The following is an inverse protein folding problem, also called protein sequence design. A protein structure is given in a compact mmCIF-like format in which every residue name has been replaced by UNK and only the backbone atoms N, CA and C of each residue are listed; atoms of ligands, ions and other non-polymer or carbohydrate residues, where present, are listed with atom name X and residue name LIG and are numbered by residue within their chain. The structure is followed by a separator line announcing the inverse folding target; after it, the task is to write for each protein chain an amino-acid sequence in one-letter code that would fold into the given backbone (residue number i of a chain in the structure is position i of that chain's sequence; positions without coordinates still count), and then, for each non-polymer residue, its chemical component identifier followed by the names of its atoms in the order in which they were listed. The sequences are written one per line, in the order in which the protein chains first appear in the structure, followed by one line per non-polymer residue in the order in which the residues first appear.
data_IF_194361522295
#
_entry.id   IF_194361522295
#
_cell.length_a   1.000
_cell.length_b   1.000
_cell.length_c   1.000
_cell.angle_alpha   90.00
_cell.angle_beta   90.00
_cell.angle_gamma   90.00
#
_symmetry.space_group_name_H-M   'P 1'
#
loop_
_entity.id
_entity.type
_entity.pdbx_description
1 polymer ?
#
# COMPACT_ATOMS: atom_id res chain seq x y z
N UNK A 1 17.44 0.34 9.33
CA UNK A 1 17.88 0.68 7.94
C UNK A 1 17.76 2.79 8.40
N UNK A 2 18.94 3.45 8.49
CA UNK A 2 18.77 4.60 8.76
C UNK A 2 18.81 5.60 7.37
N UNK A 3 19.59 4.66 6.45
CA UNK A 3 19.65 5.16 5.15
C UNK A 3 18.17 5.26 4.51
N UNK A 4 18.03 4.01 4.31
CA UNK A 4 16.01 4.28 3.80
C UNK A 4 15.33 4.70 4.10
N UNK A 5 15.27 5.32 5.78
CA UNK A 5 14.18 5.92 6.41
C UNK A 5 14.56 7.04 5.84
N UNK A 6 16.20 7.69 5.49
CA UNK A 6 16.60 8.83 5.13
C UNK A 6 15.93 9.47 4.21
N UNK A 7 16.43 8.11 2.57
CA UNK A 7 16.07 8.15 1.27
C UNK A 7 14.30 8.59 1.19
N UNK A 8 13.60 7.35 1.64
CA UNK A 8 12.30 7.44 1.59
C UNK A 8 11.45 8.74 1.92
N UNK A 9 11.74 9.29 3.31
CA UNK A 9 11.34 10.53 3.64
C UNK A 9 11.89 12.00 2.99
N UNK A 10 13.50 11.72 2.67
CA UNK A 10 13.40 13.13 1.55
C UNK A 10 13.22 12.70 0.22
N UNK A 11 13.30 11.45 -0.55
CA UNK A 11 13.08 11.41 -1.77
C UNK A 11 11.08 11.55 -2.16
N UNK A 12 10.45 10.97 -1.24
CA UNK A 12 9.02 11.21 -1.29
C UNK A 12 8.32 12.59 -0.11
N UNK A 13 9.40 13.82 -0.25
CA UNK A 13 9.16 14.56 0.88
C UNK A 13 7.72 15.37 0.59
N UNK A 14 7.25 15.97 -0.76
CA UNK A 14 6.00 16.50 -0.63
C UNK A 14 4.88 15.18 -0.64
N UNK A 15 5.24 14.28 -0.91
CA UNK A 15 4.12 13.05 -0.56
C UNK A 15 3.95 12.89 0.94
N UNK A 16 5.15 12.81 1.63
CA UNK A 16 5.09 12.87 3.34
C UNK A 16 4.05 13.67 3.51
N UNK A 17 4.80 15.29 3.56
CA UNK A 17 4.22 16.72 3.77
C UNK A 17 2.46 16.52 3.44
N UNK A 18 2.13 15.41 2.93
CA UNK A 18 0.94 16.04 2.69
C UNK A 18 -0.46 14.38 3.26
N UNK A 19 0.60 13.83 3.65
CA UNK A 19 0.50 12.51 4.59
C UNK A 19 0.26 12.87 6.06
N UNK A 20 1.30 14.28 6.06
CA UNK A 20 1.70 14.73 7.59
C UNK A 20 0.49 15.79 7.72
N UNK A 21 -0.06 16.53 7.03
CA UNK A 21 -1.29 17.52 6.38
C UNK A 21 -2.34 16.72 6.84
N UNK A 22 -2.55 15.68 6.26
CA UNK A 22 -4.09 15.07 6.18
C UNK A 22 -4.16 13.91 7.45
N UNK A 23 -2.71 13.41 8.53
CA UNK A 23 -2.89 13.36 9.64
C UNK A 23 -3.75 14.28 10.37
N UNK A 24 -3.14 15.31 10.52
CA UNK A 24 -3.83 16.50 11.16
C UNK A 24 -5.14 16.74 11.65
N UNK A 25 -5.58 16.46 11.01
CA UNK A 25 -7.02 16.64 10.50
C UNK A 25 -7.62 15.47 11.48
N UNK A 26 -7.62 14.23 11.56
CA UNK A 26 -7.93 13.34 12.06
C UNK A 26 -8.24 13.29 13.88
N UNK A 27 -7.25 13.38 14.55
CA UNK A 27 -7.17 14.06 15.88
C UNK A 27 -8.05 14.89 16.27
N UNK A 28 -8.18 16.51 15.26
CA UNK A 28 -8.86 17.47 15.67
C UNK A 28 -10.12 17.50 15.45
N UNK A 29 -10.49 16.75 14.11
CA UNK A 29 -11.76 16.04 13.79
C UNK A 29 -12.94 15.73 14.82
N UNK A 30 -12.10 14.47 15.08
CA UNK A 30 -12.72 13.38 16.34
C UNK A 30 -13.34 14.35 17.44
N UNK A 31 -12.45 15.25 18.06
CA UNK A 31 -12.64 16.06 19.34
C UNK A 31 -13.68 17.44 19.17
N UNK A 32 -13.69 18.21 17.73
CA UNK A 32 -14.16 19.22 17.28
C UNK A 32 -15.22 19.06 16.74
N UNK A 33 -15.36 17.88 16.10
CA UNK A 33 -17.11 17.55 15.44
C UNK A 33 -18.10 18.03 16.15
N UNK A 34 -17.90 17.46 17.52
CA UNK A 34 -19.23 17.87 18.03
C UNK A 34 -19.44 19.02 19.23
N UNK A 35 -17.91 19.85 19.00
CA UNK A 35 -18.21 20.87 19.92
C UNK A 35 -19.43 21.98 19.80
N UNK A 36 -19.45 22.66 18.41
CA UNK A 36 -20.72 23.34 17.66
C UNK A 36 -21.72 22.37 17.27
N UNK A 37 -23.05 23.51 17.17
CA UNK A 37 -24.22 22.87 16.99
C UNK A 37 -24.56 23.41 15.59
N UNK A 38 -23.42 23.57 14.76
CA UNK A 38 -23.54 23.60 13.29
C UNK A 38 -23.59 22.71 12.68
N UNK A 39 -24.53 22.93 11.52
CA UNK A 39 -24.23 22.00 10.25
C UNK A 39 -23.06 22.09 9.36
N UNK A 40 -22.88 23.17 9.06
CA UNK A 40 -21.70 23.37 8.29
C UNK A 40 -20.38 22.91 9.02
N UNK A 41 -20.38 22.94 10.35
CA UNK A 41 -19.08 23.00 11.26
C UNK A 41 -19.05 21.60 11.06
N UNK A 42 -19.68 20.36 11.63
CA UNK A 42 -20.05 19.16 11.83
C UNK A 42 -19.67 18.45 10.00
N UNK A 43 -19.89 19.37 9.16
CA UNK A 43 -19.75 19.07 7.51
C UNK A 43 -17.95 19.09 7.32
N UNK A 44 -17.66 20.43 7.87
CA UNK A 44 -16.07 20.46 7.78
C UNK A 44 -15.34 19.36 7.94
N UNK A 45 -15.60 18.97 9.65
CA UNK A 45 -15.26 18.28 10.42
C UNK A 45 -15.36 16.56 9.90
N UNK A 46 -16.42 16.36 8.97
CA UNK A 46 -16.45 15.14 8.56
C UNK A 46 -15.65 15.15 7.04
N UNK A 47 -15.63 16.31 6.88
CA UNK A 47 -14.73 15.70 5.38
C UNK A 47 -13.17 16.08 5.40
N UNK A 48 -12.69 16.59 6.95
CA UNK A 48 -11.29 16.72 7.33
C UNK A 48 -11.04 14.76 7.70
N UNK A 49 -12.38 14.28 7.88
CA UNK A 49 -12.00 12.67 8.62
C UNK A 49 -12.17 12.01 7.42
N UNK A 50 -12.57 12.24 6.41
CA UNK A 50 -12.88 11.73 5.06
C UNK A 50 -10.99 11.70 4.62
N UNK A 51 -10.48 13.01 4.62
CA UNK A 51 -9.11 13.58 3.41
C UNK A 51 -8.55 12.78 4.84
N UNK A 52 -8.66 12.93 5.68
CA UNK A 52 -7.02 12.48 6.67
C UNK A 52 -6.94 11.10 6.68
N UNK A 53 -8.36 10.21 6.04
CA UNK A 53 -8.61 8.72 6.37
C UNK A 53 -8.36 8.31 4.34
N UNK A 54 -8.76 8.84 4.02
CA UNK A 54 -8.13 8.39 2.27
C UNK A 54 -6.74 8.76 1.80
N UNK A 55 -5.92 10.24 2.44
CA UNK A 55 -5.05 10.33 1.82
C UNK A 55 -3.57 9.44 2.13
N UNK A 56 -3.61 8.99 3.11
CA UNK A 56 -2.33 8.04 4.05
C UNK A 56 -2.51 7.04 3.12
N UNK A 57 -3.15 5.98 3.16
CA UNK A 57 -3.65 4.40 2.11
C UNK A 57 -3.31 4.96 0.72
N UNK A 58 -3.53 6.01 0.18
CA UNK A 58 -3.34 6.15 -1.34
C UNK A 58 -1.96 6.71 -1.13
N UNK A 59 -1.36 7.80 -0.66
CA UNK A 59 -0.29 8.23 -1.03
C UNK A 59 1.25 7.17 -0.17
N UNK A 60 0.88 5.94 0.52
CA UNK A 60 1.38 5.38 0.88
C UNK A 60 1.64 4.20 -0.22
N UNK A 61 0.64 3.41 -1.13
CA UNK A 61 0.91 3.03 -1.79
C UNK A 61 0.87 3.37 -3.30
N UNK A 62 1.39 4.64 -3.43
CA UNK A 62 1.89 5.19 -4.45
C UNK A 62 3.49 5.09 -4.66
N UNK A 63 3.58 5.60 -2.87
CA UNK A 63 5.08 4.93 -2.67
C UNK A 63 5.61 4.08 -2.77
N UNK A 64 4.57 2.70 -2.70
CA UNK A 64 5.01 1.31 -2.83
C UNK A 64 5.43 0.66 -4.48
N UNK A 65 4.31 1.67 -4.62
CA UNK A 65 4.23 1.12 -6.16
C UNK A 65 5.30 1.81 -6.88
N UNK A 66 5.83 3.26 -6.56
CA UNK A 66 7.37 3.94 -7.24
C UNK A 66 8.58 2.96 -6.67
N UNK A 67 8.43 2.14 -5.75
CA UNK A 67 9.46 1.02 -5.43
C UNK A 67 9.45 0.03 -6.36
N UNK A 68 8.82 -0.30 -7.11
CA UNK A 68 9.05 -1.54 -7.97
C UNK A 68 9.75 -0.60 -9.37
N UNK A 69 9.46 0.57 -9.67
CA UNK A 69 9.79 1.32 -10.92
C UNK A 69 10.76 2.07 -10.61
N UNK A 70 11.84 1.56 -9.42
CA UNK A 70 13.09 2.84 -9.24
C UNK A 70 12.46 4.16 -9.21
N UNK A 71 13.25 5.05 -7.88
CA UNK A 71 13.10 6.55 -7.52
C UNK A 71 14.53 6.83 -7.92
N UNK A 72 14.47 7.73 -8.73
CA UNK A 72 15.69 9.04 -9.44
C UNK A 72 16.04 9.44 -8.10
N UNK A 73 17.17 8.79 -7.01
CA UNK A 73 18.16 9.37 -6.40
C UNK A 73 19.45 8.66 -6.75
N UNK A 74 20.65 9.09 -6.03
CA UNK A 74 21.93 8.65 -5.91
C UNK A 74 22.33 9.23 -4.71
N UNK A 75 23.23 8.42 -4.29
CA UNK A 75 24.00 8.41 -2.73
C UNK A 75 25.32 8.89 -3.10
N UNK A 76 25.62 10.47 -2.73
CA UNK A 76 27.04 11.24 -2.83
C UNK A 76 28.22 10.29 -2.65
N UNK A 77 29.58 10.26 -2.76
CA UNK A 77 30.38 9.86 -1.98
C UNK A 77 30.32 9.76 -0.49
N UNK A 78 30.17 10.65 0.41
CA UNK A 78 29.86 10.65 1.96
C UNK A 78 28.89 9.82 2.29
N UNK A 79 27.77 9.24 1.06
CA UNK A 79 26.83 8.78 1.53
C UNK A 79 25.33 9.97 2.23
N UNK A 80 25.51 10.82 1.38
CA UNK A 80 24.06 11.57 1.33
C UNK A 80 23.27 11.13 0.25
N UNK A 81 21.85 10.93 0.43
CA UNK A 81 20.86 10.88 -0.24
C UNK A 81 20.34 12.59 -1.54
N UNK A 82 20.69 12.56 -2.71
CA UNK A 82 20.63 13.45 -3.01
C UNK A 82 19.24 13.06 -4.52
N UNK A 83 17.72 13.48 -4.33
CA UNK A 83 16.57 13.05 -4.99
C UNK A 83 16.51 14.79 -5.93
N UNK A 84 16.38 14.05 -7.43
CA UNK A 84 16.60 14.34 -8.24
C UNK A 84 14.83 14.48 -9.27
N UNK A 85 14.58 13.67 -8.60
CA UNK A 85 12.84 13.57 -9.37
C UNK A 85 12.05 14.80 -9.17
N UNK A 86 11.03 15.19 -9.78
CA UNK A 86 9.72 16.17 -9.51
C UNK A 86 8.66 15.41 -9.02
N UNK A 87 8.16 16.00 -8.30
CA UNK A 87 6.83 15.11 -7.54
C UNK A 87 5.93 14.16 -8.45
N UNK A 88 5.65 15.15 -9.46
CA UNK A 88 4.76 14.96 -10.67
C UNK A 88 4.89 13.34 -10.95
N UNK A 89 6.01 12.56 -11.20
CA UNK A 89 7.18 11.74 -11.98
C UNK A 89 6.31 10.39 -11.16
N UNK A 90 6.13 10.78 -9.58
CA UNK A 90 5.87 10.01 -8.63
C UNK A 90 3.99 9.27 -8.95
N UNK A 91 3.42 9.96 -9.45
CA UNK A 91 2.36 9.93 -10.01
C UNK A 91 2.04 9.25 -11.55
N UNK A 92 2.72 7.89 -11.15
CA UNK A 92 2.77 7.46 -12.60
C UNK A 92 1.18 6.43 -12.30
N UNK A 93 0.97 5.81 -13.58
CA UNK A 93 0.01 5.46 -13.99
C UNK A 93 -0.06 3.56 -13.05
N UNK A 94 1.13 3.14 -12.85
CA UNK A 94 1.50 2.07 -11.81
C UNK A 94 1.09 2.36 -10.71
N UNK A 95 1.88 3.32 -9.94
CA UNK A 95 1.69 4.06 -8.62
C UNK A 95 0.53 4.25 -8.49
N UNK A 96 0.06 4.81 -9.33
CA UNK A 96 -1.68 5.20 -8.73
C UNK A 96 -2.32 3.67 -8.94
N UNK A 97 -1.94 2.65 -9.41
CA UNK A 97 -2.83 1.66 -9.57
C UNK A 97 -2.78 0.87 -7.90
N UNK A 98 -1.35 1.01 -7.65
CA UNK A 98 -0.84 0.27 -6.23
C UNK A 98 -1.59 1.69 -5.43
N UNK A 99 -1.48 2.77 -5.69
CA UNK A 99 -2.59 3.68 -4.49
C UNK A 99 -4.35 3.23 -4.31
N UNK A 100 -4.48 2.79 -5.46
CA UNK A 100 -6.11 2.19 -5.21
C UNK A 100 -6.09 0.86 -4.96
N UNK A 101 -5.33 0.01 -5.31
CA UNK A 101 -4.68 -1.61 -4.14
C UNK A 101 -5.21 -0.71 -2.47
N UNK A 102 -3.93 -0.24 -2.15
CA UNK A 102 -3.88 0.18 -0.70
C UNK A 102 -5.49 0.57 -0.40
N UNK A 103 -5.91 1.82 -0.98
CA UNK A 103 -6.67 2.11 -0.49
C UNK A 103 -8.08 1.34 -0.42
N UNK A 104 -8.28 0.19 -1.19
CA UNK A 104 -9.37 -0.63 -1.45
C UNK A 104 -9.37 -1.54 -0.15
N UNK A 105 -8.04 -1.70 0.16
CA UNK A 105 -7.58 -3.02 1.45
C UNK A 105 -7.87 -2.28 2.53
N UNK A 106 -7.77 -0.93 2.48
CA UNK A 106 -8.10 -0.33 3.95
C UNK A 106 -9.57 0.31 4.25
N UNK A 107 -10.63 -0.14 2.90
CA UNK A 107 -11.89 0.21 3.01
C UNK A 107 -12.42 -1.06 2.90
N UNK A 108 -11.92 -2.60 2.61
CA UNK A 108 -12.79 -3.62 2.70
C UNK A 108 -12.22 -3.76 4.70
N UNK A 109 -11.02 -3.84 5.31
CA UNK A 109 -10.83 -4.24 6.66
C UNK A 109 -11.83 -3.17 7.29
N UNK A 110 -12.10 -1.60 7.23
CA UNK A 110 -12.85 -1.03 7.61
C UNK A 110 -14.67 -1.29 7.48
N UNK A 111 -14.33 -1.58 6.04
CA UNK A 111 -16.04 -2.42 6.05
C UNK A 111 -16.29 -3.68 6.69
N UNK A 112 -15.31 -4.43 7.11
CA UNK A 112 -15.89 -5.91 7.43
C UNK A 112 -15.87 -5.47 9.14
N UNK A 113 -14.69 -4.63 9.69
CA UNK A 113 -15.08 -3.87 11.08
C UNK A 113 -16.92 -3.32 11.45
N UNK A 114 -16.99 -2.81 10.70
CA UNK A 114 -18.09 -1.83 10.80
C UNK A 114 -19.21 -3.02 10.91
N UNK A 115 -19.53 -3.91 9.82
CA UNK A 115 -20.00 -4.97 9.89
C UNK A 115 -20.13 -5.88 11.13
N UNK A 116 -18.90 -5.95 12.08
CA UNK A 116 -18.69 -6.42 13.20
C UNK A 116 -19.85 -5.31 14.25
N UNK A 117 -19.65 -4.43 14.50
CA UNK A 117 -19.88 -3.66 15.19
C UNK A 117 -21.22 -2.66 15.01
N UNK A 118 -22.44 -3.11 13.68
CA UNK A 118 -23.06 -2.60 13.24
C UNK A 118 -24.21 -3.33 12.80
N UNK A 119 -25.24 -2.89 12.91
CA UNK A 119 -26.52 -3.63 12.45
C UNK A 119 -27.75 -2.63 11.55
N UNK A 120 -28.29 -3.62 10.92
CA UNK A 120 -29.46 -3.24 9.94
C UNK A 120 -28.98 -2.16 8.90
N UNK A 121 -29.51 -1.10 8.44
CA UNK A 121 -29.14 -0.34 7.58
C UNK A 121 -27.83 -0.05 7.08
N UNK A 122 -26.99 0.07 8.67
CA UNK A 122 -25.42 1.03 7.92
C UNK A 122 -24.28 -0.61 7.80
N UNK A 123 -24.89 -1.82 9.17
CA UNK A 123 -24.54 -3.43 8.04
C UNK A 123 -24.69 -3.56 7.28
N UNK A 124 -25.49 -3.16 6.06
CA UNK A 124 -25.78 -3.17 4.85
C UNK A 124 -25.13 -2.43 3.99
N UNK A 125 -24.60 -1.13 4.45
CA UNK A 125 -24.42 -0.29 3.69
C UNK A 125 -22.41 -0.77 3.65
N UNK A 126 -22.21 -1.31 4.65
CA UNK A 126 -20.89 -1.80 5.08
C UNK A 126 -20.30 -3.03 4.01
N UNK A 127 -21.39 -3.90 4.03
CA UNK A 127 -21.53 -4.92 3.73
C UNK A 127 -21.22 -4.93 1.76
N UNK A 128 -21.96 -3.90 1.28
CA UNK A 128 -21.79 -2.93 -0.22
C UNK A 128 -20.11 -2.76 -0.43
N UNK A 129 -20.19 -1.91 0.55
CA UNK A 129 -18.61 -1.34 0.61
C UNK A 129 -17.40 -2.64 0.35
N UNK A 130 -17.40 -3.11 1.53
CA UNK A 130 -16.65 -4.67 1.45
C UNK A 130 -16.55 -5.29 0.07
N UNK A 131 -18.00 -5.58 -0.54
CA UNK A 131 -17.99 -6.41 -1.82
C UNK A 131 -17.19 -5.20 -3.15
N UNK A 132 -17.50 -4.11 -2.84
CA UNK A 132 -17.10 -3.43 -4.08
C UNK A 132 -15.10 -3.25 -3.62
N UNK A 133 -14.98 -3.17 -3.09
CA UNK A 133 -13.46 -3.33 -2.23
C UNK A 133 -12.70 -4.26 -2.53
N UNK A 134 -13.29 -5.53 -2.22
CA UNK A 134 -12.61 -7.03 -2.35
C UNK A 134 -12.40 -7.52 -3.82
N UNK A 135 -13.97 -6.93 -4.61
CA UNK A 135 -13.56 -6.99 -6.32
C UNK A 135 -12.22 -5.82 -6.85
N UNK A 136 -12.07 -4.99 -6.38
CA UNK A 136 -11.38 -3.77 -6.67
C UNK A 136 -9.85 -4.51 -6.01
N UNK A 137 -10.09 -4.75 -5.02
CA UNK A 137 -8.40 -5.70 -4.56
C UNK A 137 -7.96 -6.52 -5.53
N UNK A 138 -8.92 -7.13 -5.80
CA UNK A 138 -8.34 -8.47 -7.20
C UNK A 138 -7.97 -8.67 -8.35
N UNK A 139 -8.95 -7.29 -9.13
CA UNK A 139 -8.77 -6.37 -10.63
C UNK A 139 -7.17 -5.88 -10.35
N UNK A 140 -7.36 -5.18 -9.11
CA UNK A 140 -5.80 -4.40 -8.92
C UNK A 140 -4.66 -4.88 -8.98
N UNK A 141 -4.72 -6.05 -7.86
CA UNK A 141 -4.06 -6.91 -7.64
C UNK A 141 -3.39 -7.77 -8.74
N UNK A 142 -4.08 -8.21 -9.46
CA UNK A 142 -3.83 -9.00 -10.81
C UNK A 142 -3.15 -8.37 -11.91
N UNK A 143 -3.89 -6.92 -12.15
CA UNK A 143 -3.47 -5.61 -13.07
C UNK A 143 -2.02 -5.33 -12.70
N UNK A 144 -1.58 -5.49 -11.56
CA UNK A 144 -0.50 -5.33 -11.02
C UNK A 144 0.37 -5.80 -11.02
N UNK A 145 0.45 -7.20 -10.69
CA UNK A 145 0.75 -8.32 -10.95
C UNK A 145 1.20 -8.84 -12.48
N UNK A 146 0.38 -8.34 -13.49
CA UNK A 146 0.68 -8.45 -14.96
C UNK A 146 1.38 -7.60 -15.10
N UNK A 147 1.14 -6.10 -14.68
CA UNK A 147 1.85 -4.87 -15.51
C UNK A 147 3.25 -5.17 -14.97
N UNK A 148 3.62 -5.84 -13.82
CA UNK A 148 5.03 -6.07 -13.37
C UNK A 148 5.56 -7.48 -14.04
N UNK A 149 5.10 -8.34 -14.09
CA UNK A 149 5.50 -9.25 -15.24
C UNK A 149 5.94 -8.88 -16.60
N UNK A 150 4.72 -8.08 -17.09
CA UNK A 150 4.94 -7.89 -18.99
C UNK A 150 5.88 -6.70 -19.45
N UNK A 151 6.09 -5.88 -18.26
CA UNK A 151 6.36 -3.82 -18.41
C UNK A 151 6.98 -3.31 -17.33
N UNK A 152 7.85 -4.32 -16.53
CA UNK A 152 8.36 -3.67 -15.30
C UNK A 152 9.86 -4.39 -15.02
N UNK A 153 10.82 -4.15 -15.62
CA UNK A 153 12.27 -4.48 -15.60
C UNK A 153 12.25 -4.15 -13.84
N UNK A 154 13.03 -5.40 -13.38
CA UNK A 154 13.54 -5.33 -12.21
C UNK A 154 15.05 -5.38 -11.69
N UNK A 155 15.21 -5.83 -10.48
CA UNK A 155 16.62 -5.38 -9.94
C UNK A 155 16.98 -6.83 -10.15
N UNK A 156 18.43 -6.91 -10.33
CA UNK A 156 19.20 -8.02 -9.64
C UNK A 156 20.68 -7.82 -9.33
N UNK A 157 21.01 -7.95 -7.82
CA UNK A 157 22.25 -7.81 -7.18
C UNK A 157 23.07 -8.67 -7.69
N UNK A 158 24.30 -8.08 -8.33
CA UNK A 158 25.31 -8.82 -8.60
C UNK A 158 26.64 -9.17 -7.07
N UNK A 159 26.77 -8.38 -7.02
CA UNK A 159 27.69 -8.38 -5.75
C UNK A 159 27.06 -8.04 -4.17
N UNK A 160 27.53 -8.47 -3.21
CA UNK A 160 27.54 -8.08 -1.87
C UNK A 160 27.53 -9.03 -0.91
N UNK A 161 28.71 -8.65 -0.11
CA UNK A 161 28.71 -9.44 0.88
C UNK A 161 28.12 -8.94 2.18
N UNK A 162 27.58 -10.33 2.56
CA UNK A 162 26.87 -10.20 3.88
C UNK A 162 27.57 -9.80 4.70
N UNK A 163 28.43 -10.06 5.33
CA UNK A 163 29.52 -9.56 6.14
C UNK A 163 30.21 -8.36 6.09
N UNK A 164 30.08 -7.73 5.33
CA UNK A 164 30.85 -6.61 4.56
C UNK A 164 30.04 -5.33 5.63
N UNK A 165 30.94 -4.12 5.24
CA UNK A 165 30.35 -3.10 6.08
C UNK A 165 28.72 -2.73 5.71
N UNK A 166 28.09 -2.15 5.87
CA UNK A 166 26.48 -1.13 5.18
C UNK A 166 27.19 -0.23 4.19
N UNK A 167 27.50 -0.52 3.28
CA UNK A 167 27.98 0.63 2.30
C UNK A 167 27.12 0.31 0.73
N UNK A 168 25.72 0.81 0.55
CA UNK A 168 25.42 0.48 -0.55
C UNK A 168 26.11 0.88 -2.51
N UNK A 169 27.47 1.60 -1.96
CA UNK A 169 28.14 2.06 -2.92
C UNK A 169 29.22 0.73 -3.29
N UNK A 170 28.90 -0.35 -2.50
CA UNK A 170 30.25 -1.41 -2.78
C UNK A 170 29.00 -2.75 -3.35
N UNK A 171 27.82 -2.36 -3.39
CA UNK A 171 26.77 -3.31 -4.11
C UNK A 171 26.96 -2.95 -5.72
N UNK A 172 27.02 -3.68 -6.83
CA UNK A 172 26.84 -4.25 -7.99
C UNK A 172 25.15 -4.44 -7.93
N UNK A 173 24.41 -3.68 -9.06
CA UNK A 173 23.46 -4.21 -9.54
C UNK A 173 23.10 -3.88 -10.88
N UNK A 174 22.13 -4.69 -11.28
CA UNK A 174 21.81 -4.48 -12.97
C UNK A 174 20.23 -4.39 -13.01
N UNK A 175 19.95 -4.05 -13.91
CA UNK A 175 18.62 -4.05 -14.20
C UNK A 175 18.22 -5.48 -15.27
N UNK A 176 17.32 -6.23 -15.09
CA UNK A 176 17.04 -7.04 -16.38
C UNK A 176 15.40 -7.73 -15.83
N UNK A 177 15.10 -7.77 -17.21
CA UNK A 177 13.97 -8.29 -17.45
C UNK A 177 12.85 -9.36 -16.93
N UNK A 178 11.79 -8.90 -16.37
CA UNK A 178 11.23 -10.22 -15.32
C UNK A 178 11.78 -10.56 -14.11
N UNK A 179 12.79 -9.43 -13.86
CA UNK A 179 13.45 -9.94 -12.43
C UNK A 179 13.00 -9.89 -10.70
N UNK A 180 11.86 -9.31 -10.97
CA UNK A 180 11.49 -9.34 -10.05
C UNK A 180 10.36 -10.67 -9.81
N UNK A 181 10.37 -11.43 -10.68
CA UNK A 181 9.52 -12.88 -10.56
C UNK A 181 11.15 -13.86 -10.14
N UNK A 182 11.81 -13.48 -9.94
CA UNK A 182 13.24 -14.52 -9.86
C UNK A 182 12.40 -15.30 -8.72
N UNK A 183 12.51 -15.05 -7.72
CA UNK A 183 12.46 -15.57 -6.22
C UNK A 183 11.17 -16.63 -6.27
N UNK A 184 10.19 -16.25 -7.40
CA UNK A 184 8.63 -16.96 -7.42
C UNK A 184 8.86 -18.10 -8.24
N UNK A 185 10.34 -17.88 -9.33
CA UNK A 185 10.49 -18.87 -10.61
C UNK A 185 11.57 -19.54 -9.65
N UNK A 186 12.51 -19.15 -8.42
CA UNK A 186 13.12 -20.43 -7.87
C UNK A 186 12.79 -20.95 -6.58
N UNK A 187 11.78 -20.53 -6.13
CA UNK A 187 10.97 -20.97 -4.96
C UNK A 187 9.51 -20.95 -5.45
N UNK A 188 8.90 -22.07 -6.13
CA UNK A 188 7.67 -22.09 -6.56
C UNK A 188 6.26 -22.02 -5.41
N UNK A 189 7.05 -22.11 -3.98
CA UNK A 189 5.79 -22.40 -2.61
C UNK A 189 5.60 -21.02 -2.72
N UNK A 190 6.46 -20.14 -2.74
CA UNK A 190 6.37 -18.27 -2.47
C UNK A 190 5.05 -17.91 -3.26
N UNK A 191 4.20 -18.47 -4.72
CA UNK A 191 3.12 -17.94 -5.11
C UNK A 191 1.98 -18.53 -4.19
N UNK A 192 2.55 -19.42 -3.31
CA UNK A 192 0.79 -19.29 -2.28
C UNK A 192 0.56 -18.11 -2.01
N UNK A 193 1.67 -17.45 -1.58
CA UNK A 193 1.14 -15.86 -1.20
C UNK A 193 0.14 -14.63 -1.89
N UNK A 194 0.49 -14.50 -2.76
CA UNK A 194 0.07 -14.21 -4.00
C UNK A 194 -1.10 -14.18 -4.85
N UNK A 195 -1.47 -15.63 -4.48
CA UNK A 195 -2.57 -16.09 -4.62
C UNK A 195 -3.75 -16.45 -3.71
N UNK A 196 -3.39 -16.55 -2.47
CA UNK A 196 -3.92 -16.01 -1.01
C UNK A 196 -4.30 -14.44 -0.92
N UNK A 197 -3.76 -13.76 -1.66
CA UNK A 197 -3.92 -12.19 -1.80
C UNK A 197 -5.02 -12.12 -2.69
N UNK A 198 -5.15 -12.97 -3.48
CA UNK A 198 -6.30 -13.13 -4.51
C UNK A 198 -7.46 -13.81 -4.46
N UNK A 199 -7.75 -15.19 -3.53
CA UNK A 199 -8.99 -15.74 -2.85
C UNK A 199 -9.04 -14.80 -1.94
N UNK A 200 -8.40 -14.74 -0.50
CA UNK A 200 -9.00 -14.24 0.57
C UNK A 200 -9.93 -13.22 0.21
N UNK A 201 -9.47 -12.08 -0.08
CA UNK A 201 -10.93 -10.94 -0.47
C UNK A 201 -12.06 -11.29 -0.78
N UNK A 202 -12.24 -12.72 -1.84
CA UNK A 202 -13.77 -12.96 -2.26
C UNK A 202 -13.92 -14.14 -1.18
N UNK A 203 -13.17 -14.78 -0.44
CA UNK A 203 -13.52 -15.22 0.88
C UNK A 203 -14.07 -14.56 2.25
N UNK A 204 -13.16 -13.21 2.10
CA UNK A 204 -13.74 -12.02 3.12
C UNK A 204 -15.42 -11.76 2.82
N UNK A 205 -15.63 -11.42 1.52
CA UNK A 205 -16.66 -10.68 1.33
C UNK A 205 -17.92 -12.34 1.37
N UNK A 206 -17.42 -13.40 0.97
CA UNK A 206 -18.88 -14.36 1.24
C UNK A 206 -19.00 -14.62 2.44
N UNK A 207 -18.13 -15.13 3.52
CA UNK A 207 -17.84 -14.73 4.83
C UNK A 207 -18.96 -14.16 5.59
N UNK A 208 -18.85 -12.55 5.18
CA UNK A 208 -19.85 -11.37 5.60
C UNK A 208 -21.10 -11.70 4.52
N UNK A 209 -21.55 -12.26 3.39
CA UNK A 209 -22.61 -12.24 3.28
C UNK A 209 -23.45 -13.78 4.15
N UNK A 210 -22.26 -14.79 4.64
CA UNK A 210 -23.11 -15.47 5.68
C UNK A 210 -23.57 -14.89 7.08
N UNK A 211 -23.51 -14.33 7.34
CA UNK A 211 -23.10 -12.95 8.32
C UNK A 211 -21.92 -13.80 9.07
N UNK A 212 -21.33 -13.96 9.02
CA UNK A 212 -19.66 -14.79 9.79
C UNK A 212 -18.65 -13.70 9.92
N UNK A 213 -19.25 -12.58 10.20
CA UNK A 213 -18.41 -11.23 10.25
C UNK A 213 -16.72 -11.16 10.62
N UNK A 214 -16.78 -12.42 11.96
CA UNK A 214 -15.29 -12.76 12.33
C UNK A 214 -14.42 -13.56 11.38
N UNK A 215 -14.75 -14.65 10.92
CA UNK A 215 -14.47 -14.96 9.77
C UNK A 215 -13.90 -13.79 8.60
N UNK A 216 -14.70 -13.17 8.33
CA UNK A 216 -14.66 -12.28 6.83
C UNK A 216 -13.18 -11.23 7.63
N UNK A 217 -13.25 -10.84 9.18
CA UNK A 217 -12.50 -9.86 8.93
C UNK A 217 -10.93 -10.63 9.21
N UNK A 218 -11.18 -11.75 9.68
CA UNK A 218 -9.75 -12.44 9.43
C UNK A 218 -9.34 -12.95 8.34
N UNK A 219 -9.86 -12.90 6.92
CA UNK A 219 -10.00 -13.34 5.86
C UNK A 219 -9.38 -11.88 5.02
N UNK A 220 -9.91 -10.99 5.83
CA UNK A 220 -9.90 -9.65 5.13
C UNK A 220 -8.58 -8.96 5.89
N UNK A 221 -8.07 -9.32 7.50
CA UNK A 221 -6.86 -8.92 7.43
C UNK A 221 -5.42 -9.80 7.10
N UNK A 222 -5.74 -10.93 6.59
CA UNK A 222 -4.89 -12.07 5.84
C UNK A 222 -4.26 -11.72 4.31
N UNK A 223 -5.53 -11.36 3.93
CA UNK A 223 -5.58 -10.25 2.63
C UNK A 223 -4.26 -9.33 2.57
N UNK A 224 -4.32 -8.36 3.39
CA UNK A 224 -3.82 -7.06 3.92
C UNK A 224 -2.35 -7.82 3.95
N UNK A 225 -2.57 -8.67 4.86
CA UNK A 225 -0.87 -9.29 5.10
C UNK A 225 -0.31 -9.99 3.81
N UNK A 226 -0.92 -10.81 2.84
CA UNK A 226 -0.59 -11.24 1.80
C UNK A 226 0.22 -10.77 0.72
N UNK A 227 -0.99 -9.39 0.63
CA UNK A 227 -0.38 -7.99 0.01
C UNK A 227 0.86 -7.51 0.04
N UNK A 228 1.46 -7.26 1.41
CA UNK A 228 2.49 -6.79 1.81
C UNK A 228 3.09 -7.40 2.06
N UNK A 229 3.06 -8.60 2.31
CA UNK A 229 4.21 -9.96 1.76
C UNK A 229 4.33 -10.40 0.32
N UNK A 230 3.68 -10.08 -0.86
CA UNK A 230 3.83 -10.38 -1.90
C UNK A 230 4.92 -9.42 -2.36
N UNK A 231 5.06 -8.14 -1.88
CA UNK A 231 5.39 -6.79 -2.23
C UNK A 231 6.97 -7.10 -1.70
N UNK A 232 7.11 -7.71 -0.56
CA UNK A 232 8.01 -7.32 0.14
C UNK A 232 9.37 -8.90 -0.38
N UNK A 233 8.70 -9.84 -0.52
CA UNK A 233 9.18 -10.81 -1.47
C UNK A 233 10.00 -10.59 -2.70
N UNK A 234 8.68 -10.04 -3.31
CA UNK A 234 9.47 -9.25 -4.86
C UNK A 234 10.49 -8.57 -4.86
N UNK A 235 10.32 -7.69 -3.94
CA UNK A 235 11.76 -6.55 -3.62
C UNK A 235 12.43 -6.96 -3.06
N UNK A 236 12.94 -8.43 -2.30
CA UNK A 236 14.02 -8.71 -1.52
C UNK A 236 14.81 -9.16 -2.47
N UNK A 237 16.04 -8.78 -2.56
CA UNK A 237 16.94 -8.09 -0.91
C UNK A 237 17.14 -6.62 -1.21
N UNK A 238 16.18 -5.83 -2.14
CA UNK A 238 16.41 -4.27 -2.24
C UNK A 238 15.63 -3.70 -1.67
#
# INVERSE_FOLDING_TARGET
WPRVYAAAFSGFYVAMILVLCALFFRPLAFDYRGKIANARWRALWDTGLVIGSLVPPVVFGIAFGNLFLAVPFAFTPQLHVDYFGPFWQLLSPFALLCGLLSLSLVIMQGGVWLQLKTEGVIRQRALSATRHSALLIVICFLLAGYWLWAGVDGFVLLTQDANGPSNPLLKGVAILPGAWMNHFIRSPLLLIIPLLGMILPILAFYACLRGQTIRGFLFASLTQACVIFTAGITLFPF
#
